data_IF_581533243105
#
_entry.id   IF_581533243105
#
_cell.length_a   1.000
_cell.length_b   1.000
_cell.length_c   1.000
_cell.angle_alpha   90.00
_cell.angle_beta   90.00
_cell.angle_gamma   90.00
#
_symmetry.space_group_name_H-M   'P 1'
#
loop_
_entity.id
_entity.type
_entity.pdbx_description
1 polymer ?
#
# COMPACT_ATOMS: atom_id res chain seq x y z
N UNK A 1 -55.46 80.53 -4.37
CA UNK A 1 -54.02 80.54 -4.99
C UNK A 1 -52.67 79.84 -3.78
N UNK A 2 -52.37 78.69 -4.11
CA UNK A 2 -51.42 77.71 -3.25
C UNK A 2 -50.49 77.56 -4.20
N UNK A 3 -48.81 77.87 -4.23
CA UNK A 3 -47.88 77.25 -5.39
C UNK A 3 -47.21 76.39 -4.34
N UNK A 4 -47.51 74.79 -5.12
CA UNK A 4 -46.64 74.03 -4.86
C UNK A 4 -44.96 74.16 -5.36
N UNK A 5 -44.38 73.83 -4.12
CA UNK A 5 -42.79 73.72 -4.58
C UNK A 5 -42.34 72.05 -4.47
N UNK A 6 -42.21 71.50 -6.04
CA UNK A 6 -41.80 70.24 -5.76
C UNK A 6 -40.19 69.81 -5.62
N UNK A 7 -39.62 69.39 -4.40
CA UNK A 7 -38.36 69.23 -3.80
C UNK A 7 -38.25 68.36 -5.21
N UNK A 8 -36.92 68.16 -6.01
CA UNK A 8 -36.20 67.11 -6.48
C UNK A 8 -35.20 66.23 -5.60
N UNK A 9 -35.73 64.66 -5.44
CA UNK A 9 -34.81 64.21 -4.30
C UNK A 9 -33.63 63.76 -5.56
N UNK A 10 -32.17 64.04 -5.31
CA UNK A 10 -31.15 63.72 -5.87
C UNK A 10 -30.78 61.90 -5.40
N UNK A 11 -31.20 61.57 -6.41
CA UNK A 11 -30.80 59.86 -6.33
C UNK A 11 -29.28 59.78 -5.97
N UNK A 12 -28.62 59.61 -4.68
CA UNK A 12 -27.16 59.80 -4.74
C UNK A 12 -27.04 57.96 -5.47
N UNK A 13 -25.75 57.92 -6.39
CA UNK A 13 -25.45 56.35 -6.47
C UNK A 13 -24.46 55.87 -5.48
N UNK A 14 -24.07 54.27 -4.80
CA UNK A 14 -23.49 54.16 -3.99
C UNK A 14 -22.31 53.69 -5.09
N UNK A 15 -21.02 54.83 -4.70
CA UNK A 15 -20.13 54.23 -5.01
C UNK A 15 -19.35 52.54 -5.12
N UNK A 16 -18.72 52.37 -6.08
CA UNK A 16 -18.51 50.64 -6.13
C UNK A 16 -17.56 50.47 -4.86
N UNK A 17 -17.81 49.53 -3.90
CA UNK A 17 -16.69 49.30 -2.74
C UNK A 17 -15.30 48.43 -3.10
N UNK A 18 -14.46 48.50 -2.84
CA UNK A 18 -13.16 48.49 -3.41
C UNK A 18 -13.07 47.10 -3.21
N UNK A 19 -12.58 45.74 -4.23
CA UNK A 19 -12.50 44.57 -4.20
C UNK A 19 -11.24 44.01 -3.30
N UNK A 20 -12.01 43.33 -2.17
CA UNK A 20 -10.95 42.99 -0.82
C UNK A 20 -9.60 41.64 -1.88
N UNK A 21 -8.17 41.96 -1.83
CA UNK A 21 -7.53 40.89 -2.51
C UNK A 21 -8.15 40.19 -2.54
N UNK A 22 -7.70 39.03 -3.48
CA UNK A 22 -8.09 37.43 -3.76
C UNK A 22 -6.85 36.62 -3.03
N UNK A 23 -7.19 36.24 -1.91
CA UNK A 23 -6.57 35.40 -1.07
C UNK A 23 -5.86 34.56 -2.01
N UNK A 24 -4.48 34.25 -2.04
CA UNK A 24 -3.73 33.45 -3.27
C UNK A 24 -3.94 31.53 -2.92
N UNK A 25 -4.35 31.42 -4.06
CA UNK A 25 -4.77 30.35 -3.95
C UNK A 25 -4.13 28.73 -3.56
N UNK A 26 -3.91 28.10 -2.86
CA UNK A 26 -3.30 27.49 -2.22
C UNK A 26 -3.29 26.26 -3.20
N UNK A 27 -1.88 26.25 -4.02
CA UNK A 27 -1.53 24.93 -4.85
C UNK A 27 -2.50 23.52 -4.66
N UNK A 28 -3.24 23.35 -5.68
CA UNK A 28 -3.97 22.06 -5.68
C UNK A 28 -2.68 20.95 -5.55
N UNK A 29 -2.78 20.24 -4.73
CA UNK A 29 -2.40 18.84 -4.51
C UNK A 29 -2.55 17.90 -5.84
N UNK A 30 -2.08 18.28 -7.06
CA UNK A 30 -2.36 17.14 -7.86
C UNK A 30 -1.92 15.79 -7.22
N UNK A 31 -2.60 15.42 -7.36
CA UNK A 31 -2.85 13.75 -6.20
C UNK A 31 -2.46 12.68 -8.17
N UNK A 32 -1.26 12.65 -8.16
CA UNK A 32 -0.56 11.95 -9.24
C UNK A 32 -1.19 10.66 -9.27
N UNK A 33 -2.07 9.96 -10.44
CA UNK A 33 -2.60 9.13 -11.08
C UNK A 33 -2.26 7.74 -10.13
N UNK A 34 -2.58 7.35 -9.47
CA UNK A 34 -2.54 6.12 -8.19
C UNK A 34 -2.17 5.15 -9.53
N UNK A 35 -1.06 4.74 -9.47
CA UNK A 35 -0.68 3.70 -10.70
C UNK A 35 -1.48 2.63 -9.85
N UNK A 36 -2.09 1.66 -11.07
CA UNK A 36 -3.27 0.73 -10.79
C UNK A 36 -2.48 -0.45 -9.85
N UNK A 37 -1.00 -0.86 -10.48
CA UNK A 37 -0.39 -1.41 -8.84
C UNK A 37 -0.23 -1.33 -7.20
N UNK A 38 -0.70 -0.13 -7.35
CA UNK A 38 -0.93 0.59 -5.45
C UNK A 38 -2.11 0.34 -5.38
N UNK A 39 -2.97 -0.51 -5.48
CA UNK A 39 -4.26 -0.49 -4.74
C UNK A 39 -4.18 -1.98 -3.43
N UNK A 40 -4.83 -1.28 -3.08
CA UNK A 40 -5.22 -2.62 -1.76
C UNK A 40 -5.69 -4.18 -2.00
N UNK A 41 -6.69 -3.88 -3.04
CA UNK A 41 -7.25 -5.13 -3.37
C UNK A 41 -6.07 -6.05 -4.69
N UNK A 42 -5.46 -5.50 -5.12
CA UNK A 42 -4.48 -6.03 -6.33
C UNK A 42 -3.56 -6.75 -4.97
N UNK A 43 -2.70 -6.42 -4.19
CA UNK A 43 -1.89 -6.72 -3.42
C UNK A 43 -2.41 -7.52 -2.07
N UNK A 44 -3.62 -7.47 -2.03
CA UNK A 44 -4.33 -8.54 -1.31
C UNK A 44 -4.39 -9.70 -2.26
N UNK A 45 -4.83 -9.63 -3.76
CA UNK A 45 -4.91 -11.28 -4.74
C UNK A 45 -3.46 -11.55 -4.56
N UNK A 46 -2.58 -10.61 -4.44
CA UNK A 46 -1.03 -10.94 -5.19
C UNK A 46 -0.83 -11.86 -3.82
N UNK A 47 -1.20 -11.41 -2.80
CA UNK A 47 -0.70 -12.16 -1.32
C UNK A 47 -1.30 -13.41 -1.49
N UNK A 48 -2.88 -13.42 -1.45
CA UNK A 48 -3.49 -15.03 -1.19
C UNK A 48 -3.18 -15.96 -2.88
N UNK A 49 -2.67 -15.57 -3.84
CA UNK A 49 -1.88 -16.17 -4.92
C UNK A 49 -0.75 -16.75 -4.63
N UNK A 50 0.42 -15.91 -3.72
CA UNK A 50 1.60 -16.40 -2.90
C UNK A 50 1.01 -16.81 -1.96
N UNK A 51 0.30 -17.25 -1.61
CA UNK A 51 -0.08 -18.37 -0.33
C UNK A 51 -0.69 -19.48 -0.90
N UNK A 52 -1.05 -19.72 -1.54
CA UNK A 52 -1.68 -20.65 -2.71
C UNK A 52 -0.30 -21.77 -3.23
N UNK A 53 0.70 -20.74 -3.94
CA UNK A 53 1.72 -21.24 -4.11
C UNK A 53 2.32 -22.13 -3.49
N UNK A 54 2.47 -21.36 -2.06
CA UNK A 54 2.98 -21.80 -0.70
C UNK A 54 2.78 -23.52 -0.38
N UNK A 55 1.57 -23.07 -0.46
CA UNK A 55 0.29 -24.47 0.31
C UNK A 55 0.59 -25.32 -0.92
N UNK A 56 0.91 -25.44 -1.95
CA UNK A 56 0.89 -26.63 -3.15
C UNK A 56 2.70 -26.77 -3.61
N UNK A 57 3.34 -25.81 -2.52
CA UNK A 57 4.59 -25.61 -3.29
C UNK A 57 5.66 -25.77 -4.17
N UNK A 58 4.55 -24.91 -5.24
CA UNK A 58 5.25 -24.67 -6.26
C UNK A 58 6.18 -23.36 -6.43
N UNK A 59 6.78 -23.43 -5.61
CA UNK A 59 8.14 -22.36 -5.27
C UNK A 59 8.71 -21.93 -6.24
N UNK A 60 9.12 -22.79 -7.46
CA UNK A 60 10.14 -21.88 -9.22
C UNK A 60 8.46 -21.17 -9.26
N UNK A 61 7.24 -20.79 -9.08
CA UNK A 61 6.46 -20.11 -9.77
C UNK A 61 6.93 -19.10 -8.38
N UNK A 62 6.67 -18.82 -7.53
CA UNK A 62 7.33 -17.67 -6.55
C UNK A 62 8.46 -17.21 -7.17
N UNK A 63 9.43 -18.34 -7.23
CA UNK A 63 10.68 -17.62 -7.78
C UNK A 63 10.31 -16.31 -9.26
N UNK A 64 9.46 -17.19 -10.10
CA UNK A 64 9.02 -16.21 -11.25
C UNK A 64 8.75 -15.04 -10.93
N UNK A 65 8.03 -15.14 -9.75
CA UNK A 65 7.39 -13.98 -9.71
C UNK A 65 7.94 -12.73 -8.56
N UNK A 66 9.17 -13.20 -8.73
CA UNK A 66 10.28 -12.59 -7.31
C UNK A 66 10.33 -11.16 -8.37
N UNK A 67 10.91 -10.19 -6.99
CA UNK A 67 11.23 -9.00 -7.26
C UNK A 67 12.90 -9.03 -7.89
N UNK A 68 13.12 -8.31 -9.12
CA UNK A 68 14.74 -8.14 -10.08
C UNK A 68 16.27 -8.40 -8.76
N UNK A 69 15.53 -7.45 -7.49
CA UNK A 69 16.86 -7.22 -6.48
C UNK A 69 17.01 -9.14 -5.92
N UNK A 70 15.69 -9.58 -5.68
CA UNK A 70 15.96 -10.82 -4.89
C UNK A 70 16.40 -12.10 -5.95
N UNK A 71 16.14 -11.94 -7.34
CA UNK A 71 17.05 -12.88 -7.82
C UNK A 71 18.77 -12.57 -8.18
N UNK A 72 18.73 -11.29 -8.02
CA UNK A 72 20.46 -10.96 -8.30
C UNK A 72 21.00 -11.63 -6.69
N UNK A 73 20.24 -12.06 -5.54
CA UNK A 73 20.66 -12.32 -4.25
C UNK A 73 20.89 -13.76 -3.54
N UNK A 74 20.03 -14.52 -4.57
CA UNK A 74 19.59 -15.75 -4.50
C UNK A 74 19.47 -16.47 -5.95
N UNK A 75 19.44 -17.74 -5.93
CA UNK A 75 19.57 -18.62 -7.19
C UNK A 75 18.02 -19.36 -6.65
N UNK A 76 17.39 -19.92 -7.85
CA UNK A 76 16.27 -20.64 -7.56
C UNK A 76 16.37 -21.66 -6.45
N UNK A 77 17.36 -22.15 -6.29
CA UNK A 77 17.42 -23.53 -5.62
C UNK A 77 17.57 -23.24 -4.31
N UNK A 78 18.17 -22.20 -3.90
CA UNK A 78 18.10 -21.84 -3.03
C UNK A 78 17.16 -20.95 -1.74
N UNK A 79 16.50 -20.13 -3.20
CA UNK A 79 15.33 -19.28 -2.92
C UNK A 79 14.52 -20.41 -2.26
N UNK A 80 14.05 -21.70 -3.35
CA UNK A 80 13.30 -22.95 -3.37
C UNK A 80 13.09 -23.37 -1.80
N UNK A 81 14.77 -23.94 -1.58
CA UNK A 81 14.65 -24.24 -0.36
C UNK A 81 14.37 -23.65 1.46
N UNK A 82 14.90 -22.59 0.96
CA UNK A 82 14.28 -21.73 2.13
C UNK A 82 13.30 -21.39 2.50
N UNK A 83 11.98 -21.16 1.05
CA UNK A 83 10.84 -21.00 1.22
C UNK A 83 9.80 -22.46 1.69
N UNK A 84 10.38 -22.95 1.32
CA UNK A 84 9.90 -24.55 1.64
C UNK A 84 10.18 -24.94 3.03
N UNK A 85 11.01 -24.44 3.61
CA UNK A 85 11.34 -24.74 5.11
C UNK A 85 10.53 -23.92 5.96
N UNK A 86 10.15 -23.08 5.27
CA UNK A 86 9.66 -21.75 5.70
C UNK A 86 8.21 -21.84 6.23
N UNK A 87 7.74 -22.75 4.49
CA UNK A 87 6.19 -22.91 4.83
C UNK A 87 6.32 -24.36 5.94
N UNK A 88 7.19 -25.39 5.84
CA UNK A 88 6.91 -26.35 6.77
C UNK A 88 7.21 -26.26 8.15
N UNK A 89 7.65 -25.14 8.47
CA UNK A 89 7.51 -24.71 10.02
C UNK A 89 6.12 -24.05 10.68
N UNK A 90 5.43 -23.06 9.25
CA UNK A 90 3.80 -23.14 9.53
C UNK A 90 2.87 -24.86 10.17
N UNK A 91 3.65 -25.82 9.50
CA UNK A 91 2.88 -27.16 9.44
C UNK A 91 0.94 -27.08 8.79
N UNK A 92 0.14 -27.77 9.13
CA UNK A 92 -0.79 -28.06 8.88
C UNK A 92 -1.91 -26.78 9.33
N UNK A 93 -2.75 -26.23 8.27
CA UNK A 93 -3.51 -25.14 8.40
C UNK A 93 -5.20 -25.44 8.69
N UNK A 94 -5.36 -25.08 9.38
CA UNK A 94 -7.16 -24.89 9.82
C UNK A 94 -7.79 -24.23 8.93
N UNK A 95 -7.20 -22.89 9.43
CA UNK A 95 -7.71 -21.46 8.91
C UNK A 95 -6.55 -20.34 8.34
N UNK A 96 -7.41 -19.71 7.82
CA UNK A 96 -6.06 -18.19 7.36
C UNK A 96 -6.98 -17.05 7.29
N UNK A 97 -6.72 -15.76 7.84
CA UNK A 97 -7.14 -14.53 7.50
C UNK A 97 -5.91 -13.44 7.72
N UNK A 98 -6.02 -12.89 6.63
CA UNK A 98 -5.22 -11.58 6.83
C UNK A 98 -5.53 -10.82 7.73
N UNK A 99 -4.64 -9.97 8.57
CA UNK A 99 -4.54 -9.11 9.64
C UNK A 99 -4.21 -8.02 9.57
N UNK A 100 -2.77 -7.86 9.04
CA UNK A 100 -2.70 -6.14 8.63
C UNK A 100 -2.21 -6.78 7.43
N UNK A 101 -2.55 -4.68 6.59
CA UNK A 101 -1.58 -5.00 5.46
C UNK A 101 -0.77 -3.17 5.59
N UNK A 102 0.62 -3.28 5.24
CA UNK A 102 1.58 -1.94 5.70
C UNK A 102 2.14 -1.46 4.61
N UNK A 103 2.34 -0.22 4.01
CA UNK A 103 2.91 0.36 3.31
C UNK A 103 4.51 0.81 3.53
N UNK A 104 5.37 0.67 2.88
CA UNK A 104 6.78 1.25 3.86
C UNK A 104 7.14 1.70 1.95
N UNK A 105 7.75 3.31 2.42
CA UNK A 105 8.53 4.10 1.23
C UNK A 105 10.36 3.52 1.96
N UNK A 106 11.05 3.14 1.24
CA UNK A 106 12.93 2.99 1.41
C UNK A 106 13.21 3.63 0.69
N UNK A 107 13.65 5.13 1.13
CA UNK A 107 14.79 6.06 0.37
C UNK A 107 16.50 5.83 1.08
N UNK A 108 17.31 5.43 0.19
CA UNK A 108 18.65 5.37 0.78
C UNK A 108 19.20 3.85 2.18
N UNK A 109 18.17 3.03 2.12
CA UNK A 109 18.32 1.74 2.61
C UNK A 109 19.43 1.61 2.07
N UNK A 110 20.32 0.51 3.14
CA UNK A 110 21.68 -0.09 2.55
C UNK A 110 21.08 -1.48 1.90
N UNK A 111 19.87 -1.90 2.64
CA UNK A 111 20.04 -3.64 2.77
C UNK A 111 18.53 -3.92 1.35
N UNK A 112 18.08 -2.60 1.26
CA UNK A 112 16.75 -3.22 -0.29
C UNK A 112 16.69 -1.49 -0.86
N UNK A 113 16.91 -2.06 -2.33
CA UNK A 113 16.45 -0.94 -3.44
C UNK A 113 15.40 0.07 -2.71
N UNK A 114 15.59 1.23 -3.20
CA UNK A 114 14.52 2.12 -2.86
C UNK A 114 13.44 2.03 -3.65
N UNK A 115 12.09 2.25 -3.34
CA UNK A 115 10.95 2.44 -3.92
C UNK A 115 9.55 2.09 -2.62
N UNK A 116 8.64 1.75 -3.48
CA UNK A 116 7.29 1.67 -2.39
C UNK A 116 7.08 -0.14 -2.08
N UNK A 117 7.26 -0.39 -1.13
CA UNK A 117 6.93 -1.92 -0.51
C UNK A 117 5.51 -2.15 0.07
N UNK A 118 5.29 -3.42 0.54
CA UNK A 118 3.94 -3.71 1.09
C UNK A 118 4.26 -5.08 2.01
N UNK A 119 3.82 -4.65 2.90
CA UNK A 119 3.84 -6.23 3.70
C UNK A 119 1.86 -6.69 3.85
N UNK A 120 1.61 -8.21 3.89
CA UNK A 120 0.24 -8.53 3.91
C UNK A 120 0.89 -9.35 4.91
N UNK A 121 0.16 -9.46 6.47
CA UNK A 121 0.37 -10.05 7.49
C UNK A 121 -1.12 -11.11 7.38
N UNK A 122 -0.94 -12.13 7.57
CA UNK A 122 -1.99 -13.09 7.85
C UNK A 122 -2.03 -13.83 9.02
N UNK A 123 -2.71 -13.97 10.01
CA UNK A 123 -3.56 -14.82 11.42
C UNK A 123 -3.67 -16.14 10.57
N UNK A 124 -2.55 -17.32 10.97
CA UNK A 124 -2.87 -18.58 10.41
C UNK A 124 -2.88 -19.63 11.36
N UNK A 125 -4.30 -20.04 11.44
CA UNK A 125 -4.64 -20.98 12.70
C UNK A 125 -4.70 -22.07 12.46
N UNK A 126 -3.33 -23.06 12.70
CA UNK A 126 -2.88 -24.41 12.69
C UNK A 126 -3.34 -25.68 12.99
N UNK A 127 -3.68 -26.57 12.78
CA UNK A 127 -4.44 -27.83 12.75
C UNK A 127 -4.88 -28.03 14.36
N UNK A 128 -3.57 -27.61 14.99
CA UNK A 128 -2.98 -27.62 16.77
C UNK A 128 -4.12 -26.96 17.16
N UNK A 129 -4.80 -26.05 16.54
CA UNK A 129 -5.08 -24.32 17.41
C UNK A 129 -4.34 -23.15 17.50
N UNK A 130 -3.17 -23.66 17.15
CA UNK A 130 -1.81 -22.10 17.54
C UNK A 130 -2.07 -21.36 16.68
N UNK A 131 -1.71 -20.03 16.70
CA UNK A 131 -1.81 -18.85 15.95
C UNK A 131 -0.38 -18.58 15.44
N UNK A 132 0.09 -18.86 14.26
CA UNK A 132 1.11 -18.05 13.58
C UNK A 132 0.99 -17.10 12.74
N UNK A 133 2.23 -16.32 12.57
CA UNK A 133 1.79 -15.06 11.98
C UNK A 133 2.45 -14.72 10.26
N UNK A 134 1.50 -14.58 9.12
CA UNK A 134 2.61 -15.56 7.56
C UNK A 134 2.27 -13.81 7.13
N UNK A 135 4.11 -13.53 7.63
CA UNK A 135 4.14 -12.51 6.16
C UNK A 135 4.35 -12.60 4.72
N UNK A 136 4.18 -11.76 3.89
CA UNK A 136 4.05 -12.06 2.56
C UNK A 136 4.51 -10.77 2.45
N UNK A 137 5.90 -10.52 1.25
CA UNK A 137 6.72 -8.77 1.22
C UNK A 137 6.16 -8.88 0.09
N UNK A 138 5.92 -7.45 -0.75
CA UNK A 138 6.32 -7.13 -1.83
C UNK A 138 7.13 -5.95 -2.16
N UNK A 139 7.46 -5.59 -3.43
CA UNK A 139 7.81 -3.90 -4.09
C UNK A 139 6.99 -3.75 -5.16
N UNK A 140 6.82 -2.40 -5.33
CA UNK A 140 6.06 -2.28 -6.95
C UNK A 140 7.27 -1.87 -7.50
N UNK A 141 7.39 -2.80 -8.84
CA UNK A 141 8.25 -2.36 -9.55
C UNK A 141 7.69 -1.74 -10.97
N UNK A 142 8.87 -0.82 -11.69
CA UNK A 142 8.34 -0.26 -13.05
C UNK A 142 7.43 -0.53 -13.80
N UNK A 143 7.15 -2.06 -13.76
CA UNK A 143 6.14 -2.55 -14.81
C UNK A 143 4.63 -1.79 -13.85
N UNK A 144 4.51 -1.50 -12.99
CA UNK A 144 3.04 -1.11 -11.79
C UNK A 144 2.56 -2.54 -11.28
N UNK A 145 3.64 -2.87 -11.15
CA UNK A 145 2.98 -4.63 -10.69
C UNK A 145 3.66 -4.66 -8.99
N UNK A 146 3.30 -5.47 -7.96
CA UNK A 146 3.53 -6.05 -7.18
C UNK A 146 4.60 -7.27 -6.90
N UNK A 147 5.82 -7.36 -7.16
CA UNK A 147 6.44 -8.35 -6.74
C UNK A 147 7.16 -8.79 -5.68
N UNK A 148 6.98 -10.16 -5.58
CA UNK A 148 7.34 -11.16 -4.25
C UNK A 148 8.69 -10.76 -3.32
N UNK A 149 9.10 -10.35 -2.15
CA UNK A 149 10.59 -9.60 -1.94
C UNK A 149 10.38 -10.67 -0.86
N UNK A 150 9.45 -11.30 -0.13
CA UNK A 150 9.91 -12.45 0.95
C UNK A 150 8.78 -12.73 1.43
N UNK A 151 8.85 -14.22 1.91
CA UNK A 151 8.09 -14.78 2.89
C UNK A 151 8.13 -15.57 4.09
N UNK A 152 7.96 -14.88 5.37
CA UNK A 152 8.21 -14.58 6.56
C UNK A 152 7.03 -15.25 7.92
N UNK A 153 7.00 -17.10 8.02
CA UNK A 153 6.27 -17.11 9.63
C UNK A 153 7.01 -16.53 10.39
N UNK A 154 6.02 -16.29 10.96
CA UNK A 154 6.19 -15.77 12.93
C UNK A 154 5.41 -16.10 14.20
N UNK A 155 5.65 -16.21 15.61
CA UNK A 155 5.36 -16.70 16.48
C UNK A 155 4.80 -15.48 17.01
N UNK A 156 4.32 -14.21 16.43
CA UNK A 156 3.82 -12.88 17.17
C UNK A 156 3.96 -11.97 15.95
N UNK A 157 2.62 -11.23 16.00
CA UNK A 157 2.60 -10.26 14.88
C UNK A 157 3.90 -9.60 15.42
N UNK A 158 4.66 -8.92 14.42
CA UNK A 158 5.44 -7.85 14.74
C UNK A 158 5.06 -6.20 14.96
N UNK A 159 5.73 -5.37 15.27
CA UNK A 159 5.29 -3.97 15.63
C UNK A 159 4.62 -3.27 14.21
N UNK A 160 3.61 -3.03 14.17
CA UNK A 160 3.05 -2.32 13.09
C UNK A 160 3.51 -0.92 12.95
N UNK A 161 4.50 -0.45 11.93
CA UNK A 161 4.61 1.11 11.77
C UNK A 161 3.88 1.73 11.93
N UNK A 162 3.83 2.62 13.06
CA UNK A 162 2.88 3.78 12.94
C UNK A 162 2.35 3.94 14.18
N UNK A 163 2.75 2.74 14.69
CA UNK A 163 1.29 2.43 15.95
C UNK A 163 2.27 2.99 17.52
#
# INVERSE_FOLDING_TARGET
MAAGAASLAHAQTPAPEPAAPAAPAAPALSLAPVNAGASADELLRDADYALRLLDTGRYQDLWNDAAPFVKQRYNPQRFANDTRLSREAVGAIKSRGWAAVTRIIYSGAKDVPDGLYANVDYATTQASGKVVYEKISFRLENDGRWHLTGYLPRVAQGPIPGS
#
